data_IF_288269516626
#
_entry.id   IF_288269516626
#
_cell.length_a   1.000
_cell.length_b   1.000
_cell.length_c   1.000
_cell.angle_alpha   90.00
_cell.angle_beta   90.00
_cell.angle_gamma   90.00
#
_symmetry.space_group_name_H-M   'P 1'
#
loop_
_entity.id
_entity.type
_entity.pdbx_description
1 polymer ?
#
# COMPACT_ATOMS: atom_id res chain seq x y z
N UNK A 1 -4.69 -2.03 -20.17
CA UNK A 1 -4.02 -1.70 -21.58
C UNK A 1 -2.94 -1.94 -21.75
N UNK A 2 -2.48 -2.16 -23.38
CA UNK A 2 -1.16 -2.25 -23.69
C UNK A 2 -0.64 -0.83 -24.30
N UNK A 3 0.39 -0.27 -24.27
CA UNK A 3 1.16 0.80 -24.93
C UNK A 3 2.63 0.24 -25.05
N UNK A 4 3.28 0.42 -26.32
CA UNK A 4 4.44 0.17 -26.66
C UNK A 4 5.28 -0.95 -25.66
N UNK A 5 4.32 -2.00 -25.47
CA UNK A 5 4.89 -3.10 -24.60
C UNK A 5 4.78 -3.11 -22.84
N UNK A 6 4.24 -2.32 -23.08
CA UNK A 6 3.82 -1.88 -20.97
C UNK A 6 2.51 -1.93 -21.17
N UNK A 7 1.87 -2.97 -20.16
CA UNK A 7 0.90 -3.52 -19.95
C UNK A 7 0.39 -2.65 -18.27
N UNK A 8 -0.80 -1.79 -18.63
CA UNK A 8 -1.26 -1.52 -17.33
C UNK A 8 -2.62 -1.72 -17.15
N UNK A 9 -2.65 -2.26 -15.58
CA UNK A 9 -3.96 -2.84 -15.04
C UNK A 9 -4.30 -2.31 -13.87
N UNK A 10 -5.33 -1.96 -14.25
CA UNK A 10 -6.22 -0.73 -12.63
C UNK A 10 -6.72 -2.23 -11.65
N UNK A 11 -6.98 -2.29 -10.58
CA UNK A 11 -7.25 -3.09 -9.79
C UNK A 11 -8.39 -2.81 -8.92
N UNK A 12 -9.86 -3.32 -8.93
CA UNK A 12 -10.62 -2.96 -7.61
C UNK A 12 -10.03 -3.73 -6.25
N UNK A 13 -10.17 -2.61 -5.35
CA UNK A 13 -9.57 -3.04 -3.96
C UNK A 13 -10.48 -2.93 -3.17
N UNK A 14 -10.76 -3.09 -1.82
CA UNK A 14 -11.12 -2.34 -0.72
C UNK A 14 -9.73 -3.09 0.52
N UNK A 15 -10.53 -2.17 1.73
CA UNK A 15 -9.69 -2.64 2.99
C UNK A 15 -10.13 -3.46 4.18
N UNK A 16 -9.71 -4.16 4.61
CA UNK A 16 -9.98 -4.92 5.82
C UNK A 16 -9.61 -4.87 7.08
N UNK A 17 -9.63 -4.94 8.43
CA UNK A 17 -9.40 -4.73 9.67
C UNK A 17 -7.93 -5.22 9.78
N UNK A 18 -8.33 -6.43 9.70
CA UNK A 18 -7.67 -7.33 10.04
C UNK A 18 -5.95 -7.24 9.37
N UNK A 19 -6.21 -6.59 8.35
CA UNK A 19 -4.71 -6.16 7.61
C UNK A 19 -3.57 -5.98 8.19
N UNK A 20 -4.18 -5.13 9.40
CA UNK A 20 -3.36 -4.49 10.58
C UNK A 20 -3.32 -5.51 11.35
N UNK A 21 -1.83 -5.91 11.54
CA UNK A 21 -1.27 -7.18 12.67
C UNK A 21 -0.30 -6.70 13.20
N UNK A 22 0.06 -5.00 13.86
CA UNK A 22 0.81 -4.36 14.54
C UNK A 22 0.35 -4.51 16.16
N UNK A 23 0.60 -4.68 17.32
CA UNK A 23 0.38 -4.02 18.28
C UNK A 23 -0.30 -3.55 18.57
N UNK A 24 -1.51 -3.41 19.45
CA UNK A 24 -2.52 -2.28 19.74
C UNK A 24 -1.27 -1.21 20.70
N UNK A 25 -1.84 -0.33 20.47
CA UNK A 25 -1.33 0.61 21.65
C UNK A 25 -2.60 1.28 22.36
N UNK A 26 -2.06 0.56 23.91
CA UNK A 26 -2.68 0.55 24.90
C UNK A 26 -2.69 1.79 25.93
N UNK A 27 -1.58 2.78 25.55
CA UNK A 27 -1.29 3.30 26.94
C UNK A 27 -2.03 4.99 26.30
N UNK A 28 -2.39 4.99 25.39
CA UNK A 28 -3.84 6.31 24.77
C UNK A 28 -5.21 5.87 24.30
N UNK A 29 -6.00 6.65 24.85
CA UNK A 29 -7.45 6.63 23.88
C UNK A 29 -7.36 7.16 22.56
N UNK A 30 -7.31 5.95 21.80
CA UNK A 30 -7.75 6.38 20.28
C UNK A 30 -9.08 5.92 19.67
N UNK A 31 -9.62 7.30 19.12
CA UNK A 31 -10.74 7.30 18.54
C UNK A 31 -11.40 5.93 17.51
N UNK A 32 -12.73 5.76 17.78
CA UNK A 32 -13.25 4.18 16.97
C UNK A 32 -13.31 5.16 15.82
N UNK A 33 -13.16 3.48 14.85
CA UNK A 33 -13.03 3.41 13.63
C UNK A 33 -14.35 4.42 12.54
N UNK A 34 -15.44 4.22 13.66
CA UNK A 34 -16.49 4.76 12.96
C UNK A 34 -16.82 6.14 13.15
N UNK A 35 -15.71 7.04 13.87
CA UNK A 35 -16.18 8.25 14.44
C UNK A 35 -14.74 9.06 13.55
N UNK A 36 -13.77 8.26 13.20
CA UNK A 36 -12.18 9.12 12.58
C UNK A 36 -12.53 8.40 10.92
N UNK A 37 -13.33 6.77 10.25
CA UNK A 37 -12.80 7.34 9.03
C UNK A 37 -14.56 7.14 8.42
N UNK A 38 -14.35 8.23 6.94
CA UNK A 38 -15.76 8.62 6.61
C UNK A 38 -16.55 7.47 5.65
N UNK A 39 -15.95 6.44 5.54
CA UNK A 39 -16.41 5.72 4.90
C UNK A 39 -17.15 4.69 5.40
N UNK A 40 -16.98 4.30 6.73
CA UNK A 40 -18.38 4.04 7.98
C UNK A 40 -19.69 4.83 7.41
N UNK A 41 -19.69 6.59 6.87
CA UNK A 41 -20.68 6.91 7.33
C UNK A 41 -21.06 6.93 5.72
N UNK A 42 -20.45 7.32 5.03
CA UNK A 42 -20.40 7.46 3.30
C UNK A 42 -20.99 6.52 2.52
N UNK A 43 -20.70 5.51 3.03
CA UNK A 43 -20.47 4.25 2.02
C UNK A 43 -21.90 3.62 2.50
N UNK A 44 -22.52 3.06 1.24
CA UNK A 44 -23.31 2.13 1.44
C UNK A 44 -23.64 0.84 0.78
N UNK A 45 -23.61 -0.63 1.95
CA UNK A 45 -23.41 -1.67 1.12
C UNK A 45 -24.46 -2.75 1.30
N UNK A 46 -24.85 -3.49 0.57
CA UNK A 46 -25.29 -4.65 0.84
C UNK A 46 -25.52 -5.36 2.01
N UNK A 47 -26.69 -6.03 2.17
CA UNK A 47 -26.62 -6.73 3.33
C UNK A 47 -25.58 -7.61 4.04
N UNK A 48 -24.90 -8.20 2.85
CA UNK A 48 -24.03 -9.55 3.43
C UNK A 48 -22.85 -8.85 3.13
N UNK A 49 -22.67 -7.50 3.15
CA UNK A 49 -21.15 -6.44 3.10
C UNK A 49 -21.32 -5.70 4.13
N UNK A 50 -20.30 -5.81 4.72
CA UNK A 50 -19.73 -5.14 5.88
C UNK A 50 -18.24 -4.05 5.82
N UNK A 51 -17.90 -2.71 6.40
CA UNK A 51 -17.02 -2.28 7.07
C UNK A 51 -16.52 -2.64 7.66
N UNK A 52 -14.97 -3.42 7.58
CA UNK A 52 -14.22 -3.88 8.75
C UNK A 52 -13.56 -5.04 8.98
N UNK A 53 -14.41 -6.44 8.13
CA UNK A 53 -14.41 -7.32 7.95
C UNK A 53 -13.67 -7.89 6.30
N UNK A 54 -13.50 -8.57 6.04
CA UNK A 54 -12.71 -9.25 4.97
C UNK A 54 -13.93 -9.12 3.90
N UNK A 55 -15.17 -9.26 3.61
CA UNK A 55 -16.57 -9.51 2.90
C UNK A 55 -16.18 -8.41 1.35
N UNK A 56 -15.94 -7.19 2.13
CA UNK A 56 -15.57 -5.71 0.96
C UNK A 56 -14.17 -6.23 0.16
N UNK A 57 -13.25 -6.76 1.08
CA UNK A 57 -12.21 -6.96 -0.02
C UNK A 57 -11.84 -8.06 -0.89
N UNK A 58 -12.89 -9.07 -0.45
CA UNK A 58 -12.98 -9.95 -1.93
C UNK A 58 -14.02 -9.91 -2.47
N UNK A 59 -14.96 -9.39 -2.49
CA UNK A 59 -16.11 -8.25 -3.30
C UNK A 59 -15.46 -7.67 -4.61
N UNK A 60 -14.65 -6.86 -3.41
CA UNK A 60 -13.91 -6.01 -5.05
C UNK A 60 -13.42 -6.77 -5.68
N UNK A 61 -11.78 -7.76 -5.07
CA UNK A 61 -11.36 -8.23 -5.67
C UNK A 61 -11.72 -9.33 -6.73
N UNK A 62 -13.04 -9.86 -6.60
CA UNK A 62 -13.43 -10.90 -7.09
C UNK A 62 -13.84 -9.95 -8.72
N UNK A 63 -14.35 -8.88 -8.33
CA UNK A 63 -14.54 -7.93 -9.33
C UNK A 63 -13.40 -8.00 -10.65
N UNK A 64 -12.59 -7.89 -10.08
CA UNK A 64 -11.13 -7.78 -11.09
C UNK A 64 -11.04 -9.89 -12.22
N UNK A 65 -11.43 -10.62 -11.19
CA UNK A 65 -11.88 -11.69 -12.58
C UNK A 65 -12.12 -11.55 -13.50
N UNK A 66 -13.20 -10.97 -13.86
CA UNK A 66 -13.82 -10.16 -14.89
C UNK A 66 -12.75 -9.69 -16.36
N UNK A 67 -11.35 -9.28 -16.05
CA UNK A 67 -10.63 -8.96 -16.88
C UNK A 67 -9.36 -10.22 -17.06
N UNK A 68 -9.58 -10.89 -16.16
CA UNK A 68 -8.61 -12.39 -16.20
C UNK A 68 -7.89 -12.52 -17.63
N UNK A 69 -8.84 -12.28 -18.70
CA UNK A 69 -8.10 -12.79 -20.03
C UNK A 69 -7.29 -11.77 -20.26
N UNK A 70 -7.86 -10.11 -20.41
CA UNK A 70 -6.59 -9.54 -20.73
C UNK A 70 -5.92 -9.69 -19.78
N UNK A 71 -5.64 -9.89 -18.50
CA UNK A 71 -4.31 -9.46 -17.43
C UNK A 71 -3.45 -10.77 -18.19
N UNK A 72 -3.89 -12.15 -18.57
CA UNK A 72 -2.98 -13.25 -18.95
C UNK A 72 -2.45 -12.87 -20.46
N UNK A 73 -3.16 -11.91 -21.28
CA UNK A 73 -2.78 -11.31 -22.59
C UNK A 73 -1.88 -10.54 -22.46
N UNK A 74 -1.79 -9.13 -21.39
CA UNK A 74 -0.70 -8.70 -21.29
C UNK A 74 0.30 -9.34 -20.48
N UNK A 75 0.17 -10.23 -19.94
CA UNK A 75 1.46 -11.14 -18.70
C UNK A 75 2.08 -11.72 -20.18
N UNK A 76 1.63 -12.00 -21.04
CA UNK A 76 1.93 -13.17 -22.26
C UNK A 76 2.78 -12.01 -23.00
N UNK A 77 2.46 -10.74 -23.32
CA UNK A 77 2.62 -9.95 -24.81
C UNK A 77 3.49 -8.71 -24.37
N UNK A 78 3.47 -8.16 -22.79
CA UNK A 78 3.95 -6.83 -22.33
C UNK A 78 5.56 -7.56 -21.45
N UNK A 79 6.24 -6.97 -21.65
CA UNK A 79 8.03 -6.89 -20.52
C UNK A 79 7.70 -6.40 -19.34
N UNK A 80 6.99 -5.13 -19.19
CA UNK A 80 6.89 -4.34 -18.27
C UNK A 80 4.95 -4.29 -18.10
N UNK A 81 5.31 -4.48 -16.53
CA UNK A 81 3.46 -4.26 -16.29
C UNK A 81 3.46 -3.39 -14.69
N UNK A 82 2.48 -2.62 -15.08
CA UNK A 82 2.08 -1.58 -14.04
C UNK A 82 0.47 -1.80 -13.48
N UNK A 83 0.80 -2.19 -12.12
CA UNK A 83 -0.90 -2.27 -11.48
C UNK A 83 -0.76 -1.25 -11.05
N UNK A 84 -2.22 -0.53 -10.54
CA UNK A 84 -2.74 0.34 -10.00
C UNK A 84 -3.86 -0.11 -9.26
N UNK A 85 -3.81 0.61 -7.83
CA UNK A 85 -4.57 0.38 -7.02
C UNK A 85 -5.40 1.59 -6.13
N UNK A 86 -6.28 1.88 -5.32
CA UNK A 86 -6.94 2.86 -4.24
C UNK A 86 -5.99 2.52 -3.20
N UNK A 87 -6.13 1.38 -2.48
CA UNK A 87 -5.96 1.25 -1.44
C UNK A 87 -4.13 0.85 -1.11
N UNK A 88 -3.52 0.33 0.54
CA UNK A 88 -1.86 -0.07 0.37
C UNK A 88 -2.07 -1.77 -0.25
N UNK A 89 -1.14 -2.34 -1.13
CA UNK A 89 -1.32 -3.17 -0.56
C UNK A 89 -0.18 -4.15 -0.18
N UNK A 90 0.48 -3.70 0.65
CA UNK A 90 1.42 -4.04 1.54
C UNK A 90 1.23 -3.47 2.76
N UNK A 91 1.21 -4.26 4.52
CA UNK A 91 1.28 -3.30 5.65
C UNK A 91 3.02 -2.46 5.95
N UNK A 92 3.88 -2.83 5.38
CA UNK A 92 4.79 -2.18 5.39
C UNK A 92 5.52 -1.20 4.73
N UNK A 93 4.44 -0.59 3.50
CA UNK A 93 3.92 0.79 2.74
C UNK A 93 3.27 1.75 4.20
N UNK A 94 2.99 1.46 4.90
CA UNK A 94 2.18 2.25 5.45
C UNK A 94 3.39 2.42 7.20
N UNK A 95 3.57 3.60 7.89
CA UNK A 95 4.28 3.90 8.87
C UNK A 95 3.90 2.84 10.03
N UNK A 96 4.99 2.57 11.10
CA UNK A 96 4.01 1.70 12.10
C UNK A 96 3.51 2.65 13.26
N UNK A 97 1.99 2.15 13.85
CA UNK A 97 1.32 2.78 14.72
C UNK A 97 1.84 3.99 15.53
N UNK A 98 2.74 3.58 15.97
CA UNK A 98 3.66 4.39 16.82
C UNK A 98 4.17 5.92 16.55
N UNK A 99 4.00 5.98 14.95
CA UNK A 99 4.45 6.87 14.48
C UNK A 99 3.10 8.11 13.63
N UNK A 100 2.12 7.41 13.65
CA UNK A 100 0.61 7.73 12.98
C UNK A 100 0.36 8.78 14.22
N UNK A 101 -0.42 9.98 13.72
CA UNK A 101 -1.55 10.69 14.44
C UNK A 101 -2.95 9.81 14.61
N UNK A 102 -3.26 9.08 14.18
CA UNK A 102 -4.13 8.20 14.33
C UNK A 102 -3.75 6.63 14.60
N UNK A 103 -3.46 6.01 15.21
CA UNK A 103 -2.77 4.51 15.47
C UNK A 103 -3.60 3.65 14.55
N UNK A 104 -5.03 3.57 14.60
CA UNK A 104 -6.12 2.53 14.18
C UNK A 104 -5.88 2.77 12.41
N UNK A 105 -5.44 3.81 12.16
CA UNK A 105 -5.05 4.12 10.47
C UNK A 105 -5.02 2.73 10.13
N UNK A 106 -4.03 1.85 10.14
CA UNK A 106 -3.75 0.36 9.22
C UNK A 106 -4.67 -0.34 9.12
N UNK A 107 -5.64 -0.36 9.96
CA UNK A 107 -6.96 -1.01 10.14
C UNK A 107 -8.18 -0.79 8.70
N UNK A 108 -7.48 0.67 8.35
CA UNK A 108 -8.45 0.42 6.96
C UNK A 108 -7.97 1.16 5.76
N UNK A 109 -6.90 0.52 5.57
CA UNK A 109 -5.91 0.91 4.82
C UNK A 109 -5.62 -0.04 3.52
N UNK A 110 -5.84 -0.98 3.25
CA UNK A 110 -5.54 -2.27 2.74
C UNK A 110 -6.08 -3.75 3.41
N UNK A 111 -5.56 -4.44 2.21
CA UNK A 111 -6.15 -5.98 2.32
C UNK A 111 -5.19 -6.66 1.66
N UNK A 112 -5.08 -8.22 2.52
CA UNK A 112 -4.78 -9.32 1.64
C UNK A 112 -5.16 -9.46 0.37
N UNK A 113 -5.99 -9.29 -0.01
CA UNK A 113 -6.90 -9.99 -1.05
C UNK A 113 -6.19 -9.10 -2.33
N UNK A 114 -5.48 -7.95 -1.96
CA UNK A 114 -5.39 -6.93 -2.89
C UNK A 114 -3.85 -7.28 -3.32
N UNK A 115 -3.17 -8.17 -1.83
CA UNK A 115 -1.28 -8.54 -1.78
C UNK A 115 -1.38 -9.31 -2.74
N UNK A 116 -2.31 -10.46 -3.11
CA UNK A 116 -2.48 -11.91 -3.50
C UNK A 116 -2.57 -11.52 -4.76
N UNK A 117 -3.52 -10.87 -5.19
CA UNK A 117 -4.29 -10.42 -6.46
C UNK A 117 -2.78 -9.58 -7.04
N UNK A 118 -2.11 -9.06 -6.56
CA UNK A 118 -0.67 -8.18 -7.23
C UNK A 118 0.45 -9.31 -7.42
N UNK A 119 0.33 -10.09 -6.49
CA UNK A 119 1.56 -11.11 -6.47
C UNK A 119 0.71 -12.08 -7.96
N UNK A 120 -0.71 -12.49 -8.27
CA UNK A 120 -1.23 -13.43 -9.08
C UNK A 120 -0.71 -12.92 -10.15
N UNK A 121 -0.24 -11.27 -10.51
CA UNK A 121 -0.33 -10.73 -12.03
C UNK A 121 1.61 -11.09 -11.93
N UNK A 122 2.68 -10.36 -11.26
CA UNK A 122 3.68 -9.57 -11.10
C UNK A 122 4.77 -10.99 -10.52
N UNK A 123 4.15 -12.13 -10.17
CA UNK A 123 4.79 -13.29 -9.65
C UNK A 123 4.80 -13.52 -8.56
N UNK A 124 5.04 -14.47 -8.09
CA UNK A 124 5.55 -14.32 -5.95
C UNK A 124 6.29 -13.92 -5.55
N UNK A 125 7.38 -13.61 -6.80
CA UNK A 125 8.81 -13.03 -6.12
C UNK A 125 8.87 -11.74 -6.41
N UNK A 126 7.43 -11.80 -7.57
CA UNK A 126 7.83 -10.09 -8.78
C UNK A 126 9.02 -10.37 -9.11
N UNK A 127 9.24 -8.69 -10.16
CA UNK A 127 9.97 -9.15 -11.13
C UNK A 127 10.84 -7.75 -11.06
N UNK A 128 11.57 -7.27 -11.67
CA UNK A 128 12.70 -6.14 -11.96
C UNK A 128 11.23 -5.00 -12.71
N UNK A 129 10.44 -5.62 -13.80
CA UNK A 129 9.84 -5.20 -14.19
C UNK A 129 8.19 -4.70 -14.24
N UNK A 130 8.20 -5.56 -12.79
CA UNK A 130 6.66 -5.16 -12.29
C UNK A 130 6.79 -4.07 -11.16
N UNK A 131 6.16 -2.85 -11.34
CA UNK A 131 5.15 -2.09 -10.78
C UNK A 131 3.93 -2.10 -10.41
N UNK A 132 3.73 -1.62 -8.99
CA UNK A 132 2.67 -1.48 -8.25
C UNK A 132 2.20 0.10 -8.10
N UNK A 133 1.32 1.02 -8.35
CA UNK A 133 0.94 2.26 -8.25
C UNK A 133 -0.09 2.05 -7.17
N UNK A 134 0.15 2.91 -5.78
CA UNK A 134 -0.88 3.22 -4.83
C UNK A 134 -1.38 4.61 -4.10
N UNK A 135 -1.98 4.33 -3.59
CA UNK A 135 -3.18 5.66 -3.32
C UNK A 135 -3.53 5.53 -1.31
N UNK A 136 -4.27 6.62 -1.23
CA UNK A 136 -5.30 6.63 0.56
C UNK A 136 -4.32 6.64 1.65
N UNK A 137 -3.31 6.44 1.71
CA UNK A 137 -2.65 6.84 2.94
C UNK A 137 -2.24 8.72 3.01
N UNK A 138 -1.79 8.93 1.63
CA UNK A 138 -1.72 10.23 1.56
C UNK A 138 0.19 10.33 1.97
N UNK A 139 1.30 9.13 2.41
CA UNK A 139 2.29 8.84 2.48
C UNK A 139 3.17 8.46 1.26
N UNK A 140 3.99 9.73 0.88
CA UNK A 140 4.60 9.60 -0.45
C UNK A 140 6.15 8.16 0.03
N UNK A 141 6.15 7.75 -1.08
CA UNK A 141 6.34 6.54 -0.92
C UNK A 141 6.86 5.49 -1.76
N UNK A 142 8.22 5.32 -2.21
CA UNK A 142 8.71 4.71 -3.40
C UNK A 142 10.06 3.56 -3.09
N UNK A 143 9.55 2.69 -2.96
CA UNK A 143 10.61 1.50 -2.17
C UNK A 143 10.33 0.14 -3.42
N UNK A 144 11.61 -0.22 -3.02
CA UNK A 144 10.67 -1.93 -3.99
C UNK A 144 10.97 -2.73 -2.55
N UNK A 145 10.26 -3.65 -2.39
CA UNK A 145 9.92 -4.70 -1.57
C UNK A 145 10.43 -6.19 -2.40
N UNK A 146 10.64 -7.05 -1.51
CA UNK A 146 10.97 -8.28 -1.81
C UNK A 146 9.38 -9.51 -1.17
N UNK A 147 9.93 -10.84 -1.41
CA UNK A 147 8.91 -11.71 -1.24
C UNK A 147 8.61 -11.46 0.08
N UNK A 148 7.18 -12.34 0.35
CA UNK A 148 6.26 -12.23 1.43
C UNK A 148 6.46 -11.30 3.03
N UNK A 149 5.23 -11.08 3.10
CA UNK A 149 4.87 -10.34 4.13
C UNK A 149 3.99 -11.02 5.35
N UNK A 150 3.41 -12.36 4.98
CA UNK A 150 3.21 -13.60 5.57
C UNK A 150 4.13 -14.38 6.18
N UNK A 151 3.91 -14.66 7.96
CA UNK A 151 4.53 -15.96 8.34
C UNK A 151 3.57 -17.19 7.98
N UNK A 152 4.19 -17.68 7.44
CA UNK A 152 3.71 -19.48 6.84
C UNK A 152 4.03 -20.22 8.47
N UNK A 153 2.95 -20.61 8.74
CA UNK A 153 3.91 -21.41 9.93
C UNK A 153 5.01 -22.43 9.38
N UNK A 154 6.07 -22.42 10.30
CA UNK A 154 7.08 -22.72 10.04
C UNK A 154 7.11 -23.91 9.67
N UNK A 155 7.69 -24.79 8.48
CA UNK A 155 7.93 -26.05 8.19
C UNK A 155 8.77 -26.21 6.50
N UNK A 156 9.09 -25.52 6.10
CA UNK A 156 10.11 -25.15 5.03
C UNK A 156 11.52 -25.09 5.26
N UNK A 157 12.57 -25.74 5.64
CA UNK A 157 13.80 -25.52 5.69
C UNK A 157 14.52 -25.91 4.58
N UNK A 158 14.87 -24.45 3.75
CA UNK A 158 16.18 -24.16 2.35
C UNK A 158 15.76 -23.03 1.31
N UNK A 159 16.35 -22.18 1.85
CA UNK A 159 16.83 -21.15 0.54
C UNK A 159 17.79 -20.71 0.74
N UNK A 160 18.23 -21.21 -0.54
CA UNK A 160 19.87 -20.58 -0.97
C UNK A 160 19.76 -19.78 -1.69
N UNK A 161 20.60 -18.57 -1.34
CA UNK A 161 20.91 -17.54 -2.27
C UNK A 161 20.14 -16.56 -3.22
N UNK A 162 20.02 -14.76 -3.17
CA UNK A 162 18.91 -13.78 -3.40
C UNK A 162 19.25 -14.11 -4.98
N UNK A 163 18.09 -14.45 -5.30
CA UNK A 163 17.89 -13.66 -6.78
C UNK A 163 17.00 -12.97 -6.92
N UNK A 164 17.46 -11.84 -7.58
CA UNK A 164 17.57 -10.02 -7.27
C UNK A 164 15.70 -10.07 -7.59
N UNK A 165 14.30 -10.21 -7.44
CA UNK A 165 13.17 -10.25 -8.14
C UNK A 165 12.60 -9.61 -6.59
N UNK A 166 11.76 -8.54 -7.32
CA UNK A 166 11.61 -7.19 -6.40
C UNK A 166 10.43 -6.88 -7.09
N UNK A 167 9.36 -6.35 -6.49
CA UNK A 167 8.18 -5.36 -7.36
C UNK A 167 8.54 -3.47 -6.39
N UNK A 168 8.50 -3.00 -7.57
CA UNK A 168 8.44 -1.79 -7.01
C UNK A 168 7.15 -0.79 -6.74
N UNK A 169 6.87 -0.25 -5.33
CA UNK A 169 5.69 -0.03 -5.09
C UNK A 169 5.86 1.55 -4.98
N UNK A 170 4.75 2.70 -5.58
CA UNK A 170 4.98 4.12 -5.44
C UNK A 170 3.57 4.41 -5.21
N UNK A 171 3.83 5.30 -4.35
CA UNK A 171 2.76 6.52 -4.05
C UNK A 171 3.23 7.74 -3.91
N UNK A 172 2.71 8.67 -5.02
CA UNK A 172 3.07 9.98 -5.50
C UNK A 172 1.41 11.01 -4.94
N UNK A 173 1.07 10.96 -3.42
CA UNK A 173 -0.38 10.99 -3.59
C UNK A 173 -0.87 12.39 -3.93
N UNK A 174 -1.25 13.40 -4.24
CA UNK A 174 -1.99 14.77 -4.30
C UNK A 174 -1.66 15.33 -3.15
N UNK A 175 -2.89 14.33 -1.99
CA UNK A 175 -3.01 15.13 -0.88
C UNK A 175 -4.28 15.79 -0.62
N UNK A 176 -4.48 16.55 0.21
CA UNK A 176 -5.12 17.59 1.12
C UNK A 176 -4.42 19.02 0.57
N UNK A 177 -4.86 20.55 0.62
CA UNK A 177 -4.08 21.27 0.33
C UNK A 177 -3.13 21.94 1.20
N UNK A 178 -3.56 21.47 2.49
CA UNK A 178 -2.94 21.93 3.95
C UNK A 178 -1.53 20.98 3.87
N UNK A 179 -1.82 19.22 3.27
CA UNK A 179 -0.92 18.74 3.56
C UNK A 179 0.61 18.81 1.97
N UNK A 180 -0.03 19.07 1.16
CA UNK A 180 -0.06 19.41 -0.46
C UNK A 180 1.80 20.68 -0.04
N UNK A 181 0.99 21.92 0.63
CA UNK A 181 1.68 23.03 1.36
C UNK A 181 3.14 22.39 2.20
N UNK A 182 3.19 21.52 2.06
CA UNK A 182 4.19 20.63 2.87
C UNK A 182 5.52 20.02 2.34
N UNK A 183 5.03 19.67 1.20
CA UNK A 183 6.06 19.05 -0.09
C UNK A 183 6.72 19.93 -1.04
N UNK A 184 7.39 19.39 -1.87
CA UNK A 184 8.64 19.95 -2.61
C UNK A 184 7.60 21.19 -3.49
N UNK A 185 8.51 22.33 -3.21
CA UNK A 185 7.32 23.75 -4.09
C UNK A 185 6.30 23.85 -3.32
N UNK A 186 5.66 23.40 -1.78
CA UNK A 186 4.63 24.03 -1.82
C UNK A 186 3.10 23.92 -2.01
N UNK A 187 3.38 22.77 -3.03
CA UNK A 187 1.93 22.30 -3.93
C UNK A 187 1.70 22.96 -4.95
N UNK A 188 2.95 24.23 -5.55
CA UNK A 188 2.80 25.11 -6.70
C UNK A 188 3.51 24.42 -7.58
N UNK A 189 2.86 24.18 -8.54
CA UNK A 189 3.62 23.76 -9.59
C UNK A 189 3.93 21.89 -9.15
N UNK A 190 2.81 21.51 -8.94
CA UNK A 190 2.49 19.76 -8.48
C UNK A 190 2.41 19.46 -9.79
N UNK A 191 3.49 18.72 -10.32
CA UNK A 191 2.90 18.14 -11.65
C UNK A 191 3.06 16.62 -11.48
N UNK A 192 1.82 15.52 -12.45
CA UNK A 192 1.91 14.01 -11.53
C UNK A 192 3.17 13.86 -12.04
N UNK A 193 3.66 12.54 -11.04
CA UNK A 193 4.98 12.04 -11.16
C UNK A 193 4.83 11.04 -12.73
N UNK A 194 5.84 11.15 -13.50
CA UNK A 194 6.28 10.43 -14.51
C UNK A 194 6.33 9.07 -14.36
N UNK A 195 5.44 7.78 -13.86
CA UNK A 195 6.40 6.49 -13.61
C UNK A 195 7.10 6.15 -14.58
N UNK A 196 6.78 6.14 -15.87
CA UNK A 196 7.30 5.16 -16.76
C UNK A 196 7.37 6.44 -18.01
N UNK A 197 8.87 6.21 -19.08
CA UNK A 197 8.93 7.01 -20.07
C UNK A 197 10.20 6.27 -20.67
N UNK A 198 10.39 6.55 -22.03
CA UNK A 198 11.37 5.84 -22.59
C UNK A 198 11.57 4.57 -22.57
N UNK A 199 10.85 3.62 -22.64
CA UNK A 199 10.77 1.89 -22.49
C UNK A 199 10.94 1.63 -21.04
N UNK A 200 10.95 2.65 -20.23
CA UNK A 200 11.47 2.18 -18.82
C UNK A 200 11.02 2.81 -17.56
N UNK A 201 10.60 2.18 -16.35
CA UNK A 201 10.09 3.05 -15.08
C UNK A 201 11.56 4.31 -14.98
N UNK A 202 10.81 4.96 -14.55
CA UNK A 202 11.62 6.49 -14.07
C UNK A 202 12.34 6.51 -13.22
N UNK A 203 13.63 7.17 -12.88
CA UNK A 203 13.73 6.69 -11.61
C UNK A 203 13.02 7.26 -9.76
N UNK A 204 13.76 6.90 -9.30
CA UNK A 204 13.31 7.14 -7.60
C UNK A 204 12.21 8.62 -7.36
N UNK A 205 11.28 8.19 -7.14
CA UNK A 205 10.88 9.31 -6.40
C UNK A 205 10.93 9.97 -5.30
N UNK A 206 11.49 11.25 -5.01
CA UNK A 206 12.29 11.70 -4.18
C UNK A 206 11.85 13.56 -3.70
N UNK A 207 11.86 13.46 -2.75
CA UNK A 207 11.82 13.10 -1.17
C UNK A 207 10.70 11.87 -1.17
N UNK A 208 10.70 10.98 -0.53
CA UNK A 208 10.20 10.32 0.32
C UNK A 208 10.53 9.74 1.29
N UNK A 209 10.11 10.29 2.39
CA UNK A 209 10.29 10.52 4.10
C UNK A 209 10.34 9.18 4.63
N UNK A 210 9.25 8.52 4.71
CA UNK A 210 9.04 7.08 5.41
C UNK A 210 9.49 6.04 4.51
N UNK A 211 9.78 6.00 3.24
CA UNK A 211 10.88 4.86 2.34
C UNK A 211 11.62 5.31 2.52
N UNK A 212 12.19 6.62 2.86
CA UNK A 212 13.78 6.95 2.99
C UNK A 212 13.99 6.62 4.42
N UNK A 213 13.49 6.65 5.26
CA UNK A 213 13.73 6.42 6.97
C UNK A 213 13.75 4.50 6.94
N UNK A 214 13.08 4.23 6.37
CA UNK A 214 12.96 2.48 6.51
C UNK A 214 13.53 2.02 5.37
N UNK A 215 14.90 2.94 5.02
CA UNK A 215 15.21 2.32 4.27
C UNK A 215 17.00 1.74 4.72
N UNK A 216 17.17 2.21 6.09
CA UNK A 216 17.97 2.20 7.15
C UNK A 216 17.60 2.28 8.44
N UNK A 217 16.50 2.18 8.60
CA UNK A 217 15.68 2.24 9.69
C UNK A 217 15.01 0.64 9.78
N UNK A 218 15.35 -0.74 10.29
CA UNK A 218 14.29 -1.60 10.45
C UNK A 218 12.69 -1.31 11.34
N UNK A 219 11.61 -2.12 11.13
CA UNK A 219 10.51 -2.31 11.51
C UNK A 219 10.55 -2.77 12.61
N UNK A 220 9.95 -1.96 13.67
CA UNK A 220 9.77 -2.98 15.06
C UNK A 220 8.03 -2.72 15.05
N UNK A 221 7.55 -3.04 14.79
CA UNK A 221 6.09 -3.45 14.67
C UNK A 221 5.63 -3.63 16.09
N UNK A 222 5.81 -4.24 16.99
CA UNK A 222 5.98 -4.76 18.33
C UNK A 222 6.17 -3.69 19.19
N UNK A 223 6.97 -2.15 18.79
CA UNK A 223 7.37 -1.02 19.39
C UNK A 223 6.10 -0.39 19.91
N UNK A 224 5.34 -0.33 21.00
CA UNK A 224 4.10 0.49 20.93
C UNK A 224 4.29 1.79 21.63
N UNK A 225 5.31 2.15 22.09
CA UNK A 225 5.81 3.51 22.56
C UNK A 225 5.85 4.32 21.97
N UNK A 226 4.65 5.64 21.93
CA UNK A 226 4.22 7.03 21.14
C UNK A 226 6.08 7.33 20.27
N UNK A 227 6.07 7.56 19.36
CA UNK A 227 7.03 8.22 19.01
C UNK A 227 6.61 10.25 19.59
N UNK A 228 8.01 10.74 19.86
CA UNK A 228 7.67 12.02 20.59
C UNK A 228 6.90 12.96 20.07
N UNK A 229 6.93 13.25 18.78
CA UNK A 229 5.88 13.74 17.95
C UNK A 229 4.52 13.52 17.94
N UNK A 230 4.54 12.45 18.24
CA UNK A 230 3.05 11.53 18.64
C UNK A 230 2.48 11.67 19.57
N UNK A 231 3.34 11.50 20.89
CA UNK A 231 2.92 11.55 22.28
C UNK A 231 2.49 12.95 22.49
N UNK A 232 2.97 14.00 22.64
CA UNK A 232 2.58 15.37 22.62
C UNK A 232 1.05 15.75 22.23
N UNK A 233 0.63 14.59 21.10
CA UNK A 233 -0.75 15.10 21.03
C UNK A 233 -2.01 14.45 21.62
N UNK A 234 -1.38 13.43 22.36
CA UNK A 234 -2.45 12.54 23.40
C UNK A 234 -1.93 12.83 24.80
N UNK A 235 -0.89 13.52 25.45
CA UNK A 235 -0.67 14.17 26.72
C UNK A 235 -0.82 15.57 26.98
N UNK A 236 -1.71 16.21 25.79
CA UNK A 236 -2.12 17.52 26.05
C UNK A 236 -3.69 17.44 26.15
N UNK A 237 -4.54 16.13 26.83
CA UNK A 237 -5.68 15.92 26.96
C UNK A 237 -5.63 15.37 28.26
#
# INVERSE_FOLDING_TARGET
>A
MVLDGLGIIPLFSWYHESFDREEEITSIHVLPLEMACKDFKACKWSKELSNGDISLALYFDAMNEKNQSVIKEIQNTCNQIITFSHFVPRQELCPEKRMLFYPKLPKIIGSDCLEFRIRSIHGVEGSPSACHVFGHTHFCWDSVLHGISLKVPNNMSGYSQVNDEQCRYVQAPLAYPRERKRRMNGGDKWLPFCIYSHGKFSDRLSPCYWSDYYSTNPRTPHNTQLAPWVARFYNQT
#
